data_IF_234374627807
#
_entry.id   IF_234374627807
#
_cell.length_a   1.000
_cell.length_b   1.000
_cell.length_c   1.000
_cell.angle_alpha   90.00
_cell.angle_beta   90.00
_cell.angle_gamma   90.00
#
_symmetry.space_group_name_H-M   'P 1'
#
loop_
_entity.id
_entity.type
_entity.pdbx_description
1 polymer ?
#
# COMPACT_ATOMS: atom_id res chain seq x y z
N UNK A 1 -12.71 4.62 9.35
CA UNK A 1 -13.35 5.40 8.98
C UNK A 1 -13.10 7.27 9.29
N UNK A 2 -13.05 8.07 10.08
CA UNK A 2 -13.26 8.86 10.30
C UNK A 2 -11.15 9.60 9.68
N UNK A 3 -10.68 8.58 10.07
CA UNK A 3 -9.40 8.88 9.51
C UNK A 3 -9.09 8.51 8.48
N UNK A 4 -9.82 8.41 7.54
CA UNK A 4 -9.95 8.52 5.94
C UNK A 4 -10.50 9.94 5.50
N UNK A 5 -11.70 10.45 6.14
CA UNK A 5 -12.55 11.60 6.16
C UNK A 5 -11.34 12.51 6.55
N UNK A 6 -10.50 12.67 7.50
CA UNK A 6 -9.69 13.60 7.75
C UNK A 6 -8.58 13.56 7.22
N UNK A 7 -8.25 12.51 6.64
CA UNK A 7 -7.06 12.12 5.75
C UNK A 7 -6.97 12.67 4.58
N UNK A 8 -8.57 12.68 3.67
CA UNK A 8 -8.90 12.78 2.41
C UNK A 8 -8.92 14.15 2.33
N UNK A 9 -9.63 15.10 3.29
CA UNK A 9 -9.72 16.29 3.26
C UNK A 9 -8.43 17.19 3.78
N UNK A 10 -7.13 16.66 4.24
CA UNK A 10 -6.20 17.46 4.44
C UNK A 10 -5.38 16.93 3.28
N UNK A 11 -5.26 15.34 2.37
CA UNK A 11 -3.98 15.24 1.36
C UNK A 11 -4.63 15.60 0.26
N UNK A 12 -5.81 16.08 -0.16
CA UNK A 12 -6.24 16.33 -1.36
C UNK A 12 -5.77 18.18 -2.03
N UNK A 13 -6.15 18.92 -0.73
CA UNK A 13 -5.38 20.16 -0.90
C UNK A 13 -3.95 20.53 -0.93
N UNK A 14 -3.51 19.57 -0.02
CA UNK A 14 -2.04 19.80 -0.33
C UNK A 14 -1.61 19.09 -1.63
N UNK A 15 -1.64 18.05 -2.24
CA UNK A 15 -1.38 17.42 -3.28
C UNK A 15 -1.75 18.39 -4.75
N UNK A 16 -3.20 19.18 -4.34
CA UNK A 16 -3.48 20.28 -5.44
C UNK A 16 -2.44 21.51 -5.54
N UNK A 17 -1.87 21.95 -4.32
CA UNK A 17 -1.13 23.16 -4.16
C UNK A 17 0.23 22.86 -4.31
N UNK A 18 0.59 21.56 -3.91
CA UNK A 18 2.30 21.18 -4.09
C UNK A 18 2.42 20.47 -5.29
N UNK A 19 1.50 19.93 -6.18
CA UNK A 19 1.87 19.42 -7.33
C UNK A 19 1.13 19.56 -8.19
N UNK A 20 0.08 20.07 -8.31
CA UNK A 20 -0.89 20.76 -9.21
C UNK A 20 -1.05 21.89 -9.42
N UNK A 21 -0.07 22.76 -8.78
CA UNK A 21 -0.26 24.26 -8.99
C UNK A 21 0.38 24.44 -10.63
N UNK A 22 1.65 24.10 -11.31
CA UNK A 22 2.09 24.32 -11.93
C UNK A 22 1.22 23.64 -13.43
N UNK A 23 0.14 23.15 -13.25
CA UNK A 23 -0.40 22.00 -14.55
C UNK A 23 -0.70 20.65 -14.05
N UNK A 24 -1.36 19.68 -14.71
CA UNK A 24 -0.99 18.76 -14.67
C UNK A 24 0.04 17.79 -16.06
N UNK A 25 0.07 18.60 -16.90
CA UNK A 25 1.14 18.35 -17.75
C UNK A 25 2.87 18.32 -17.02
N UNK A 26 3.14 16.95 -17.46
CA UNK A 26 4.75 16.93 -17.24
C UNK A 26 5.05 16.34 -15.46
N UNK A 27 3.52 16.06 -14.51
CA UNK A 27 3.42 16.18 -13.01
C UNK A 27 4.40 15.20 -13.02
N UNK A 28 4.16 13.38 -13.93
CA UNK A 28 4.66 12.38 -13.92
C UNK A 28 6.12 12.01 -14.36
N UNK A 29 6.47 12.83 -15.34
CA UNK A 29 8.19 12.81 -15.62
C UNK A 29 8.59 13.52 -14.38
N UNK A 30 8.20 14.41 -13.89
CA UNK A 30 8.88 15.56 -12.40
C UNK A 30 8.71 14.39 -11.62
N UNK A 31 7.80 13.96 -11.39
CA UNK A 31 7.53 13.11 -10.02
C UNK A 31 7.32 11.44 -10.22
N UNK A 32 8.02 10.81 -9.56
CA UNK A 32 7.89 9.07 -9.71
C UNK A 32 6.77 8.65 -8.43
N UNK A 33 5.57 8.55 -9.16
CA UNK A 33 4.60 8.48 -8.18
C UNK A 33 4.06 7.09 -8.58
N UNK A 34 4.43 6.01 -8.36
CA UNK A 34 3.81 4.38 -8.70
C UNK A 34 2.73 4.12 -7.83
N UNK A 35 2.66 4.16 -6.90
CA UNK A 35 1.17 4.17 -6.20
C UNK A 35 -0.06 4.95 -7.06
N UNK A 36 -0.03 6.28 -7.21
CA UNK A 36 -0.59 6.86 -7.51
C UNK A 36 -1.22 6.71 -9.58
N UNK A 37 -0.17 6.36 -10.29
CA UNK A 37 -0.16 5.64 -11.44
C UNK A 37 -1.52 4.64 -11.77
N UNK A 38 -1.10 3.13 -10.63
CA UNK A 38 -1.85 2.23 -10.44
C UNK A 38 -3.59 2.65 -10.57
N UNK A 39 -3.80 3.39 -8.94
CA UNK A 39 -5.01 3.79 -8.95
C UNK A 39 -5.62 5.50 -9.77
N UNK A 40 -4.90 5.54 -10.74
CA UNK A 40 -5.36 6.38 -11.62
C UNK A 40 -5.23 5.17 -13.09
N UNK A 41 -5.05 4.32 -13.15
CA UNK A 41 -5.46 3.04 -14.45
C UNK A 41 -6.87 2.62 -14.08
N UNK A 42 -6.73 2.52 -12.61
CA UNK A 42 -8.12 1.99 -11.98
C UNK A 42 -9.30 3.26 -12.41
N UNK A 43 -9.12 4.33 -11.95
CA UNK A 43 -10.02 5.33 -12.28
C UNK A 43 -10.44 5.69 -13.58
N UNK A 44 -9.03 5.61 -14.68
CA UNK A 44 -9.57 5.55 -16.41
C UNK A 44 -10.12 4.52 -16.82
N UNK A 45 -10.26 3.14 -16.06
CA UNK A 45 -10.59 2.17 -16.28
C UNK A 45 -12.53 2.45 -15.81
N UNK A 46 -12.49 2.84 -14.78
CA UNK A 46 -14.10 2.83 -14.29
C UNK A 46 -14.96 4.02 -15.02
N UNK A 47 -14.20 5.17 -15.49
CA UNK A 47 -14.55 5.91 -16.03
C UNK A 47 -14.86 5.80 -17.72
N UNK A 48 -13.76 5.27 -18.79
CA UNK A 48 -13.87 5.26 -19.96
C UNK A 48 -14.87 3.08 -19.84
N UNK A 49 -14.53 2.58 -18.93
CA UNK A 49 -15.25 1.60 -19.22
C UNK A 49 -14.37 0.65 -19.67
N UNK A 50 -14.38 -0.92 -19.64
CA UNK A 50 -13.56 -2.35 -19.53
C UNK A 50 -13.20 -2.43 -21.09
N UNK A 51 -14.14 -1.70 -22.12
CA UNK A 51 -14.16 -1.95 -23.54
C UNK A 51 -13.00 -0.97 -24.17
N UNK A 52 -12.23 0.31 -23.81
CA UNK A 52 -10.90 0.69 -23.91
C UNK A 52 -9.65 0.22 -23.69
N UNK A 53 -9.92 -1.22 -22.90
CA UNK A 53 -8.75 -1.89 -22.37
C UNK A 53 -8.39 -3.35 -24.35
N UNK A 54 -7.09 -3.27 -24.21
CA UNK A 54 -6.76 -4.19 -25.61
C UNK A 54 -7.30 -5.66 -24.51
N UNK A 55 -7.57 -6.27 -25.93
CA UNK A 55 -8.49 -7.55 -25.38
C UNK A 55 -7.62 -8.64 -24.99
N UNK A 56 -5.96 -8.51 -25.01
CA UNK A 56 -4.91 -9.17 -23.82
C UNK A 56 -4.97 -8.95 -22.47
N UNK A 57 -5.15 -7.53 -21.79
CA UNK A 57 -5.52 -6.66 -20.85
C UNK A 57 -6.47 -7.58 -19.90
N UNK A 58 -8.41 -7.45 -21.14
CA UNK A 58 -9.36 -8.05 -21.05
C UNK A 58 -9.11 -9.33 -20.14
N UNK A 59 -8.50 -10.26 -20.74
CA UNK A 59 -8.50 -11.74 -20.19
C UNK A 59 -7.31 -11.79 -19.10
N UNK A 60 -6.44 -11.42 -19.11
CA UNK A 60 -5.46 -11.13 -17.90
C UNK A 60 -5.96 -10.56 -16.92
N UNK A 61 -7.18 -9.70 -16.79
CA UNK A 61 -7.60 -9.21 -15.22
C UNK A 61 -9.00 -10.58 -15.00
N UNK A 62 -9.43 -10.94 -16.19
CA UNK A 62 -10.67 -11.71 -15.81
C UNK A 62 -9.97 -13.04 -15.19
N UNK A 63 -8.57 -13.68 -16.01
CA UNK A 63 -7.96 -15.35 -14.87
C UNK A 63 -7.73 -14.58 -13.76
N UNK A 64 -7.31 -13.14 -13.63
CA UNK A 64 -6.52 -12.78 -12.23
C UNK A 64 -7.97 -13.14 -11.37
N UNK A 65 -9.36 -12.36 -11.41
CA UNK A 65 -10.06 -12.32 -10.85
C UNK A 65 -10.84 -13.60 -10.69
N UNK A 66 -10.51 -14.68 -11.31
CA UNK A 66 -10.93 -16.40 -10.81
C UNK A 66 -9.94 -16.73 -10.24
N UNK A 67 -8.74 -16.60 -10.81
CA UNK A 67 -7.24 -17.22 -9.82
C UNK A 67 -7.65 -16.57 -8.35
N UNK A 68 -7.80 -15.34 -8.26
CA UNK A 68 -7.80 -14.58 -7.05
C UNK A 68 -8.91 -15.45 -6.17
N UNK A 69 -10.20 -15.60 -6.50
CA UNK A 69 -11.41 -16.10 -6.50
C UNK A 69 -11.21 -17.48 -5.55
N UNK A 70 -10.19 -18.37 -6.71
CA UNK A 70 -9.77 -19.64 -6.39
C UNK A 70 -9.09 -19.76 -4.89
N UNK A 71 -7.97 -19.44 -5.26
CA UNK A 71 -6.85 -19.23 -3.66
C UNK A 71 -7.89 -18.70 -2.83
N UNK A 72 -9.05 -17.81 -2.01
CA UNK A 72 -9.71 -17.23 -0.97
C UNK A 72 -10.63 -18.68 -0.83
N UNK A 73 -11.27 -19.27 -2.03
CA UNK A 73 -12.02 -20.53 -1.39
C UNK A 73 -11.27 -21.36 -0.94
N UNK A 74 -9.77 -21.94 -1.91
CA UNK A 74 -8.85 -22.51 -0.55
C UNK A 74 -8.53 -22.56 0.33
N UNK A 75 -8.45 -21.24 0.14
CA UNK A 75 -8.20 -20.64 2.16
C UNK A 75 -9.14 -20.69 2.72
N UNK A 76 -10.41 -20.24 2.49
CA UNK A 76 -11.51 -20.67 3.68
C UNK A 76 -11.66 -22.23 3.90
N UNK A 77 -11.18 -23.33 2.70
CA UNK A 77 -11.48 -24.18 2.73
C UNK A 77 -10.71 -25.30 3.42
N UNK A 78 -9.14 -25.00 3.34
CA UNK A 78 -8.09 -25.47 4.50
C UNK A 78 -7.75 -24.77 5.48
N UNK A 79 -8.92 -23.62 6.32
CA UNK A 79 -9.15 -23.73 7.52
C UNK A 79 -7.82 -22.68 7.33
N UNK A 80 -7.22 -22.03 6.68
CA UNK A 80 -6.19 -21.55 7.20
C UNK A 80 -4.89 -21.66 6.93
N UNK A 81 -5.26 -23.19 6.58
CA UNK A 81 -3.68 -23.77 6.46
C UNK A 81 -2.70 -23.57 5.42
N UNK A 82 -3.35 -23.17 4.23
CA UNK A 82 -2.34 -23.38 3.03
C UNK A 82 -1.53 -21.62 3.36
N UNK A 83 -0.56 -22.40 2.94
CA UNK A 83 0.76 -20.82 2.94
C UNK A 83 0.50 -19.70 2.00
N UNK A 84 -0.42 -20.00 0.37
CA UNK A 84 -0.33 -18.64 0.16
C UNK A 84 -1.39 -17.76 0.50
N UNK A 85 -1.19 -16.72 0.84
CA UNK A 85 -2.25 -15.74 0.85
C UNK A 85 -2.24 -15.29 -0.48
N UNK A 86 -3.90 -14.70 -0.80
CA UNK A 86 -4.03 -14.34 -1.92
C UNK A 86 -3.95 -13.42 -2.11
N UNK A 87 -4.03 -12.24 -1.15
CA UNK A 87 -3.72 -11.07 -0.91
C UNK A 87 -2.04 -10.45 -1.05
N UNK A 88 -0.96 -11.51 -0.39
CA UNK A 88 0.13 -11.33 -0.51
C UNK A 88 0.62 -11.26 -2.16
N UNK A 89 -0.17 -12.43 -2.76
CA UNK A 89 0.25 -12.69 -4.09
C UNK A 89 -0.14 -11.38 -5.15
N UNK A 90 -1.39 -10.98 -5.13
CA UNK A 90 -1.92 -9.41 -5.27
C UNK A 90 -0.94 -8.57 -5.29
N UNK A 91 -0.53 -8.22 -3.84
CA UNK A 91 0.39 -7.20 -3.81
C UNK A 91 1.33 -7.18 -4.06
N UNK A 92 1.99 -8.74 -4.10
CA UNK A 92 3.57 -8.45 -4.57
C UNK A 92 3.54 -8.17 -6.09
N UNK A 93 2.42 -8.34 -7.02
CA UNK A 93 2.72 -8.22 -8.56
C UNK A 93 2.35 -6.69 -8.35
N UNK A 94 2.14 -5.60 -7.18
CA UNK A 94 2.06 -4.26 -7.37
C UNK A 94 3.00 -3.57 -7.31
N UNK A 95 3.65 -3.94 -6.20
CA UNK A 95 4.71 -3.32 -4.98
C UNK A 95 6.38 -3.85 -5.64
N UNK A 96 7.31 -3.25 -5.41
CA UNK A 96 8.01 -3.01 -6.21
C UNK A 96 8.95 -4.27 -5.20
N UNK A 97 9.89 -5.35 -6.22
CA UNK A 97 10.51 -6.45 -4.92
C UNK A 97 11.25 -5.68 -3.45
N UNK A 98 12.53 -4.58 -3.83
CA UNK A 98 12.51 -4.14 -2.68
C UNK A 98 11.68 -3.73 -1.81
N UNK A 99 10.58 -3.31 -1.91
CA UNK A 99 9.31 -3.00 -0.65
C UNK A 99 8.81 -4.69 -0.21
N UNK A 100 8.65 -5.17 -0.87
CA UNK A 100 8.38 -7.09 -0.72
C UNK A 100 9.57 -7.18 0.64
N UNK A 101 10.88 -7.05 0.13
CA UNK A 101 12.23 -7.29 1.20
C UNK A 101 11.72 -6.92 2.11
N UNK A 102 11.64 -5.35 1.97
CA UNK A 102 12.05 -5.04 3.74
C UNK A 102 10.70 -4.80 4.64
N UNK A 103 9.71 -5.18 4.06
CA UNK A 103 8.86 -5.49 4.63
C UNK A 103 8.70 -6.75 5.39
N UNK A 104 9.24 -7.75 4.25
CA UNK A 104 9.64 -9.20 4.81
C UNK A 104 10.80 -9.24 5.79
N UNK A 105 11.57 -8.50 5.86
CA UNK A 105 12.58 -8.23 6.93
C UNK A 105 12.63 -7.67 8.18
N UNK A 106 11.33 -6.72 8.08
CA UNK A 106 10.66 -5.84 9.52
C UNK A 106 9.68 -7.41 10.05
N UNK A 107 8.79 -7.90 9.03
CA UNK A 107 8.07 -8.97 9.94
C UNK A 107 8.79 -9.98 10.73
N UNK A 108 9.85 -10.54 9.60
CA UNK A 108 10.83 -11.64 10.41
C UNK A 108 11.48 -11.08 11.65
N UNK A 109 12.41 -9.85 11.73
CA UNK A 109 12.53 -9.48 12.53
C UNK A 109 11.80 -9.31 13.92
N UNK A 110 10.49 -9.00 13.43
CA UNK A 110 9.32 -8.93 15.04
C UNK A 110 8.95 -10.28 15.15
N UNK A 111 8.98 -11.33 13.92
CA UNK A 111 8.62 -12.69 14.72
C UNK A 111 9.87 -13.46 14.94
N UNK A 112 10.91 -13.25 15.26
CA UNK A 112 12.57 -13.56 15.40
C UNK A 112 12.41 -13.08 17.52
N UNK A 113 11.73 -11.78 17.37
CA UNK A 113 11.87 -10.89 18.85
C UNK A 113 10.71 -11.57 19.26
N UNK A 114 9.17 -11.88 18.99
CA UNK A 114 8.38 -12.82 19.46
C UNK A 114 8.68 -14.23 20.08
N UNK A 115 8.98 -14.85 19.06
CA UNK A 115 9.77 -16.06 19.39
C UNK A 115 10.88 -16.41 20.60
N UNK A 116 11.27 -15.70 20.82
CA UNK A 116 12.82 -15.30 21.91
C UNK A 116 11.80 -14.81 23.25
N UNK A 117 10.68 -14.34 23.45
CA UNK A 117 9.72 -13.33 24.39
C UNK A 117 9.00 -14.45 24.90
N UNK A 118 8.90 -15.30 25.56
CA UNK A 118 8.03 -16.05 26.26
C UNK A 118 8.73 -16.06 28.12
N UNK A 119 8.13 -15.37 29.08
CA UNK A 119 7.04 -15.27 29.76
C UNK A 119 6.65 -14.19 30.71
N UNK A 120 7.54 -13.32 30.69
CA UNK A 120 7.13 -11.76 31.85
C UNK A 120 7.45 -10.60 30.90
N UNK A 121 7.08 -10.24 29.73
CA UNK A 121 7.21 -8.86 29.15
C UNK A 121 6.22 -8.38 30.14
N UNK A 122 6.98 -7.06 30.76
CA UNK A 122 6.07 -5.88 31.41
C UNK A 122 5.30 -5.39 30.37
N UNK A 123 4.08 -5.02 30.59
CA UNK A 123 2.51 -4.09 30.22
C UNK A 123 3.31 -3.45 28.89
N UNK A 124 3.64 -2.50 29.19
CA UNK A 124 4.96 -1.73 27.78
C UNK A 124 4.86 -2.71 26.60
N UNK A 125 5.80 -4.15 26.51
CA UNK A 125 5.83 -4.98 25.32
C UNK A 125 5.14 -5.56 25.20
N UNK A 126 3.48 -6.08 25.84
CA UNK A 126 2.87 -7.04 25.39
C UNK A 126 1.63 -5.72 24.82
N UNK A 127 1.93 -4.56 25.08
CA UNK A 127 0.74 -3.32 24.43
C UNK A 127 1.32 -3.39 23.06
N UNK A 128 3.01 -3.29 23.00
CA UNK A 128 3.55 -3.39 21.65
C UNK A 128 3.37 -4.01 20.68
N UNK A 129 3.71 -5.03 21.29
CA UNK A 129 3.08 -6.63 20.11
C UNK A 129 1.87 -7.12 19.55
N UNK A 130 0.52 -6.64 20.42
CA UNK A 130 -0.36 -6.78 20.05
C UNK A 130 -1.14 -5.42 19.11
N UNK A 131 0.10 -4.45 19.16
CA UNK A 131 -0.68 -3.53 18.06
C UNK A 131 0.77 -2.90 17.23
N UNK A 132 1.42 -4.39 16.67
CA UNK A 132 2.85 -4.15 16.17
C UNK A 132 2.31 -3.53 14.45
N UNK A 133 0.79 -3.87 13.76
CA UNK A 133 0.21 -3.72 12.80
C UNK A 133 0.31 -1.99 12.70
N UNK A 134 -0.05 -1.43 13.52
CA UNK A 134 -0.83 -0.11 13.85
C UNK A 134 0.32 0.99 13.58
N UNK A 135 1.41 0.52 14.60
CA UNK A 135 2.44 0.55 14.88
C UNK A 135 3.47 1.05 13.55
N UNK A 136 3.72 0.04 12.77
CA UNK A 136 4.23 -0.10 11.68
C UNK A 136 4.04 1.02 10.69
N UNK A 137 2.36 0.29 10.36
CA UNK A 137 1.60 1.44 9.61
C UNK A 137 1.67 2.89 10.12
N UNK A 138 1.84 3.51 11.04
CA UNK A 138 2.16 5.18 11.68
C UNK A 138 3.75 4.75 11.01
N UNK A 139 4.77 4.03 11.00
CA UNK A 139 6.08 4.44 10.75
C UNK A 139 6.36 4.42 9.64
N UNK A 140 5.66 4.12 8.51
CA UNK A 140 5.90 3.95 6.91
C UNK A 140 4.71 5.39 7.15
N UNK A 141 3.18 5.69 7.44
CA UNK A 141 2.88 6.93 7.45
C UNK A 141 3.49 7.99 7.86
N UNK A 142 4.58 7.98 8.79
CA UNK A 142 5.13 8.83 9.37
C UNK A 142 6.64 9.42 8.59
N UNK A 143 7.39 8.60 8.00
CA UNK A 143 7.77 8.42 6.86
C UNK A 143 7.54 9.38 4.95
N UNK A 144 6.59 8.83 4.83
CA UNK A 144 5.65 9.90 4.27
C UNK A 144 5.69 10.83 4.05
N UNK A 145 4.80 11.39 5.26
CA UNK A 145 4.47 12.90 5.92
C UNK A 145 5.74 13.40 5.52
N UNK A 146 6.65 13.09 6.08
CA UNK A 146 8.80 13.45 6.08
C UNK A 146 8.59 14.10 4.80
N UNK A 147 8.73 13.04 3.51
CA UNK A 147 8.38 13.40 2.38
C UNK A 147 7.61 14.59 1.35
N UNK A 148 6.44 14.55 1.87
CA UNK A 148 5.46 15.90 1.68
C UNK A 148 6.03 17.05 1.96
N UNK A 149 6.86 16.88 3.80
CA UNK A 149 7.05 17.99 4.51
C UNK A 149 8.55 18.51 3.55
N UNK A 150 9.05 17.69 3.02
CA UNK A 150 11.08 18.37 2.41
C UNK A 150 10.00 18.95 0.89
N UNK A 151 9.19 17.94 0.28
CA UNK A 151 9.02 18.70 -1.02
C UNK A 151 8.65 20.25 -1.01
N UNK A 152 7.32 20.37 0.65
CA UNK A 152 7.19 21.89 0.93
C UNK A 152 7.61 22.96 0.91
N UNK A 153 9.09 22.64 1.61
CA UNK A 153 10.09 23.13 2.02
C UNK A 153 11.07 23.17 1.06
N UNK A 154 11.56 22.94 -0.37
CA UNK A 154 11.84 22.99 -1.32
C UNK A 154 11.48 23.78 -2.31
N UNK A 155 9.97 23.86 -2.34
CA UNK A 155 9.44 24.81 -2.75
C UNK A 155 9.29 26.15 -2.20
N UNK A 156 9.37 26.47 -0.88
CA UNK A 156 9.36 27.37 -0.68
C UNK A 156 10.65 28.16 -0.80
N UNK A 157 11.49 27.94 -0.74
CA UNK A 157 12.85 28.05 -0.92
C UNK A 157 13.34 28.58 -1.85
N UNK A 158 12.81 27.98 -3.27
CA UNK A 158 12.87 28.16 -4.65
C UNK A 158 12.18 29.67 -4.74
#
# INVERSE_FOLDING_TARGET
>A
MLGIIAGALVSVPVFYTVFLRSGVEGMFERYAMPAATVWKAVAELLTQGLHSLPSSARWAALIGTILGIVLEIVRIRSKGRFWISGIGVGLGMIIPFYTCFTLFMGAAFFYWLAKKGPVQLGFRLRVLFENVEPICGGVIAGGALMGILVAIIERILE
#
